data_IF_042213556914
#
_entry.id   IF_042213556914
#
_cell.length_a   1.000
_cell.length_b   1.000
_cell.length_c   1.000
_cell.angle_alpha   90.00
_cell.angle_beta   90.00
_cell.angle_gamma   90.00
#
_symmetry.space_group_name_H-M   'P 1'
#
loop_
_entity.id
_entity.type
_entity.pdbx_description
1 polymer ?
#
# COMPACT_ATOMS: atom_id res chain seq x y z
N UNK A 1 -5.13 -0.78 -31.67
CA UNK A 1 -4.85 0.22 -31.28
C UNK A 1 -5.24 1.58 -31.83
N UNK A 2 -5.98 2.11 -30.01
CA UNK A 2 -6.45 3.56 -30.71
C UNK A 2 -5.62 4.53 -29.76
N UNK A 3 -4.73 5.40 -30.55
CA UNK A 3 -3.94 6.88 -30.29
C UNK A 3 -4.71 7.58 -29.72
N UNK A 4 -4.75 8.31 -28.87
CA UNK A 4 -5.64 9.49 -28.26
C UNK A 4 -4.31 11.02 -27.70
N UNK A 5 -4.53 11.72 -28.72
CA UNK A 5 -3.89 13.03 -28.13
C UNK A 5 -4.27 13.77 -27.28
N UNK A 6 -3.69 13.41 -25.82
CA UNK A 6 -4.23 14.41 -24.81
C UNK A 6 -2.90 15.22 -24.52
N UNK A 7 -3.18 16.68 -24.47
CA UNK A 7 -2.30 17.68 -23.52
C UNK A 7 -0.98 17.58 -24.74
N UNK A 8 -0.72 17.62 -26.01
CA UNK A 8 0.33 17.49 -26.68
C UNK A 8 1.78 16.04 -26.55
N UNK A 9 0.85 15.47 -25.27
CA UNK A 9 1.39 13.52 -25.60
C UNK A 9 0.68 12.50 -26.03
N UNK A 10 1.70 12.08 -26.95
CA UNK A 10 1.58 10.75 -27.33
C UNK A 10 0.83 9.82 -26.82
N UNK A 11 -0.54 8.77 -26.44
CA UNK A 11 -0.86 8.66 -25.91
C UNK A 11 -1.34 7.29 -26.39
N UNK A 12 -0.20 5.68 -26.33
CA UNK A 12 -0.90 4.45 -26.44
C UNK A 12 -2.42 3.44 -26.18
N UNK A 13 -3.23 3.49 -26.34
CA UNK A 13 -4.04 2.93 -25.85
C UNK A 13 -4.34 1.65 -26.37
N UNK A 14 -3.84 0.14 -25.24
CA UNK A 14 -4.17 -1.33 -25.78
C UNK A 14 -4.94 -1.72 -25.30
N UNK A 15 -5.85 -2.53 -25.42
CA UNK A 15 -7.47 -3.27 -24.46
C UNK A 15 -7.19 -4.46 -24.83
N UNK A 16 -7.26 -4.77 -23.77
CA UNK A 16 -6.81 -6.63 -23.68
C UNK A 16 -6.22 -7.25 -23.96
N UNK A 17 -5.01 -6.52 -23.71
CA UNK A 17 -3.09 -7.26 -24.56
C UNK A 17 -3.57 -9.13 -23.70
N UNK A 18 -2.78 -9.24 -24.88
CA UNK A 18 -2.37 -10.60 -24.88
C UNK A 18 -1.04 -10.88 -23.43
N UNK A 19 -1.04 -11.68 -22.75
CA UNK A 19 0.58 -11.64 -22.30
C UNK A 19 1.77 -11.47 -22.66
N UNK A 20 1.82 -11.78 -23.66
CA UNK A 20 3.47 -11.42 -24.69
C UNK A 20 3.17 -10.13 -25.25
N UNK A 21 1.80 -9.57 -25.58
CA UNK A 21 1.95 -8.25 -25.88
C UNK A 21 2.14 -7.42 -24.40
N UNK A 22 1.42 -7.57 -23.57
CA UNK A 22 1.79 -7.12 -21.85
C UNK A 22 3.21 -6.42 -21.79
N UNK A 23 3.81 -8.29 -21.67
CA UNK A 23 5.78 -7.99 -21.50
C UNK A 23 6.24 -6.93 -22.34
N UNK A 24 5.74 -7.15 -23.83
CA UNK A 24 6.23 -6.22 -24.57
C UNK A 24 6.52 -4.84 -23.86
N UNK A 25 5.19 -4.40 -23.85
CA UNK A 25 4.90 -2.88 -23.02
C UNK A 25 5.59 -2.37 -21.50
N UNK A 26 5.70 -3.74 -21.04
CA UNK A 26 6.30 -3.33 -19.96
C UNK A 26 7.97 -3.27 -20.10
N UNK A 27 8.68 -4.03 -20.79
CA UNK A 27 10.28 -4.03 -20.86
C UNK A 27 10.16 -2.55 -21.67
N UNK A 28 9.63 -1.66 -21.96
CA UNK A 28 9.73 -0.44 -22.79
C UNK A 28 9.25 0.60 -21.39
N UNK A 29 9.02 0.38 -20.19
CA UNK A 29 8.67 1.28 -19.31
C UNK A 29 9.27 1.26 -18.57
N UNK A 30 9.44 2.55 -17.99
CA UNK A 30 10.23 3.11 -16.51
C UNK A 30 9.84 2.88 -15.55
N UNK A 31 8.57 2.96 -15.62
CA UNK A 31 7.37 2.48 -14.38
C UNK A 31 6.06 2.14 -14.99
N UNK A 32 5.83 1.06 -14.23
CA UNK A 32 4.86 0.51 -14.19
C UNK A 32 3.41 0.96 -13.28
N UNK A 33 2.22 1.72 -13.65
CA UNK A 33 1.39 1.95 -12.50
C UNK A 33 0.43 1.07 -12.67
N UNK A 34 -0.05 0.57 -11.35
CA UNK A 34 -1.19 0.11 -11.37
C UNK A 34 -2.11 0.11 -10.56
N UNK A 35 -3.47 0.45 -11.31
CA UNK A 35 -4.94 1.44 -11.18
C UNK A 35 -5.72 0.38 -11.78
N UNK A 36 -5.49 -1.21 -11.73
CA UNK A 36 -6.99 -2.12 -11.87
C UNK A 36 -7.89 -2.48 -11.03
N UNK A 37 -7.65 -2.29 -9.81
CA UNK A 37 -8.48 -2.35 -8.41
C UNK A 37 -8.27 -1.30 -7.47
N UNK A 38 -8.81 -1.35 -6.49
CA UNK A 38 -9.06 -0.18 -5.26
C UNK A 38 -9.31 -1.21 -4.43
N UNK A 39 -10.41 0.03 -3.22
CA UNK A 39 -10.50 -0.95 -1.75
C UNK A 39 -12.06 -1.50 -1.79
N UNK A 40 -12.67 -1.97 -3.30
CA UNK A 40 -13.81 -2.58 -3.52
C UNK A 40 -13.16 -3.84 -3.85
N UNK A 41 -12.19 -4.69 -4.09
CA UNK A 41 -11.60 -6.10 -4.84
C UNK A 41 -11.60 -6.53 -3.71
N UNK A 42 -12.20 -8.11 -3.67
CA UNK A 42 -12.58 -8.93 -2.95
C UNK A 42 -12.05 -10.40 -3.71
N UNK A 43 -11.93 -11.71 -2.80
CA UNK A 43 -11.60 -12.80 -3.47
C UNK A 43 -10.50 -12.88 -4.56
N UNK A 44 -11.02 -13.95 -5.07
CA UNK A 44 -9.61 -14.30 -6.17
C UNK A 44 -9.68 -13.13 -7.40
N UNK A 45 -8.54 -13.50 -8.12
CA UNK A 45 -8.93 -13.10 -9.71
C UNK A 45 -9.05 -13.40 -10.74
N UNK A 46 -9.60 -12.99 -11.88
CA UNK A 46 -10.25 -14.12 -12.62
C UNK A 46 -9.16 -13.14 -14.37
N UNK A 47 -9.31 -13.92 -15.28
CA UNK A 47 -8.79 -13.48 -16.18
C UNK A 47 -10.18 -12.26 -16.92
N UNK A 48 -8.64 -10.68 -17.60
CA UNK A 48 -7.54 -11.16 -18.09
C UNK A 48 -6.68 -10.80 -16.73
N UNK A 49 -6.68 -10.56 -15.52
CA UNK A 49 -5.96 -10.01 -14.24
C UNK A 49 -5.36 -11.10 -13.58
N UNK A 50 -5.80 -11.93 -13.49
CA UNK A 50 -4.68 -13.67 -13.25
C UNK A 50 -3.90 -13.60 -14.16
N UNK A 51 -4.12 -13.55 -15.26
CA UNK A 51 -2.39 -13.37 -16.06
C UNK A 51 -1.94 -12.07 -16.20
N UNK A 52 -2.19 -11.24 -16.25
CA UNK A 52 -1.47 -9.57 -16.35
C UNK A 52 -0.82 -9.67 -15.05
N UNK A 53 -1.04 -9.51 -13.55
CA UNK A 53 -0.89 -9.32 -12.05
C UNK A 53 0.48 -10.06 -12.10
N UNK A 54 0.70 -11.27 -12.28
CA UNK A 54 2.36 -11.90 -12.47
C UNK A 54 2.81 -11.30 -13.83
N UNK A 55 2.60 -11.42 -14.71
CA UNK A 55 3.32 -10.67 -16.10
C UNK A 55 3.80 -9.40 -15.02
N UNK A 56 3.10 -7.94 -14.68
CA UNK A 56 4.26 -7.22 -14.26
C UNK A 56 4.89 -7.28 -13.04
N UNK A 57 4.83 -8.66 -12.28
CA UNK A 57 5.58 -9.44 -10.90
C UNK A 57 6.67 -9.72 -11.49
N UNK A 58 6.72 -10.26 -12.68
CA UNK A 58 8.06 -10.89 -12.87
C UNK A 58 8.51 -10.07 -14.12
N UNK A 59 7.75 -8.83 -14.79
CA UNK A 59 8.75 -8.04 -16.00
C UNK A 59 9.12 -7.02 -15.48
N UNK A 60 8.31 -6.34 -15.00
CA UNK A 60 8.15 -4.74 -14.09
C UNK A 60 9.62 -4.46 -13.18
N UNK A 61 10.63 -3.39 -13.74
CA UNK A 61 11.72 -2.67 -13.06
C UNK A 61 10.96 -1.94 -11.61
N UNK A 62 9.47 -1.27 -11.95
CA UNK A 62 9.13 -0.70 -10.80
C UNK A 62 7.57 -0.89 -11.24
N UNK A 63 7.22 -0.36 -10.05
CA UNK A 63 5.55 -0.87 -10.28
C UNK A 63 5.23 -0.10 -8.73
N UNK A 64 4.09 1.48 -9.45
CA UNK A 64 3.95 1.91 -8.80
C UNK A 64 2.05 1.85 -8.51
N UNK A 65 1.74 1.28 -7.01
CA UNK A 65 0.24 1.21 -7.12
C UNK A 65 -0.61 2.54 -6.93
N UNK A 66 -1.94 2.33 -7.22
CA UNK A 66 -2.73 3.82 -6.97
C UNK A 66 -3.60 2.94 -5.77
N UNK A 67 -3.37 3.39 -4.52
CA UNK A 67 -4.53 3.33 -3.81
C UNK A 67 -4.56 2.55 -3.08
N UNK A 68 -4.32 1.08 -3.82
CA UNK A 68 -4.09 -0.40 -2.93
C UNK A 68 -3.36 -1.18 -4.02
N UNK A 69 -2.73 -1.99 -3.88
CA UNK A 69 -1.88 -2.71 -5.00
C UNK A 69 -2.96 -3.83 -4.99
N UNK A 70 -3.42 -4.00 -6.45
CA UNK A 70 -4.61 -4.69 -7.01
C UNK A 70 -3.88 -6.29 -7.16
N UNK A 71 -5.16 -6.72 -6.12
CA UNK A 71 -4.85 -8.04 -5.86
C UNK A 71 -5.00 -8.45 -3.78
N UNK A 72 -4.68 -7.27 -3.45
CA UNK A 72 -4.64 -6.75 -1.90
C UNK A 72 -6.28 -6.68 -1.21
N UNK A 73 -6.26 -7.50 -0.45
CA UNK A 73 -7.58 -6.82 0.32
C UNK A 73 -7.73 -5.61 1.45
N UNK A 74 -8.20 -4.61 1.00
CA UNK A 74 -7.81 -3.08 1.39
C UNK A 74 -8.29 -3.40 2.67
N UNK A 75 -9.00 -3.95 3.57
CA UNK A 75 -9.99 -4.35 4.88
C UNK A 75 -8.67 -5.04 5.31
N UNK A 76 -8.30 -6.17 4.92
CA UNK A 76 -7.99 -7.57 5.78
C UNK A 76 -6.65 -7.43 5.15
N UNK A 77 -6.09 -6.88 4.62
CA UNK A 77 -4.78 -7.21 4.03
C UNK A 77 -4.41 -8.40 3.86
N UNK A 78 -5.66 -9.34 3.21
CA UNK A 78 -5.12 -10.85 2.80
C UNK A 78 -4.96 -10.46 0.99
N UNK A 79 -4.15 -11.66 0.61
CA UNK A 79 -3.85 -11.92 -0.69
C UNK A 79 -4.49 -13.24 -0.77
N UNK A 80 -6.10 -13.24 -1.81
CA UNK A 80 -6.69 -14.93 -1.78
C UNK A 80 -5.85 -15.84 -2.64
N UNK A 81 -4.96 -14.94 -3.59
CA UNK A 81 -4.63 -15.30 -5.40
C UNK A 81 -3.15 -14.83 -5.24
N UNK A 82 -3.41 -14.20 -6.50
CA UNK A 82 -2.33 -13.38 -6.88
C UNK A 82 -2.00 -11.57 -6.34
N UNK A 83 -0.93 -10.71 -6.24
CA UNK A 83 -1.52 -9.29 -6.26
C UNK A 83 -0.07 -8.55 -6.46
N UNK A 84 -0.39 -7.32 -6.67
CA UNK A 84 0.81 -6.53 -7.22
C UNK A 84 2.03 -5.98 -6.05
N UNK A 85 3.26 -6.72 -6.79
CA UNK A 85 4.55 -6.61 -5.86
C UNK A 85 4.91 -5.03 -6.02
N UNK A 86 4.25 -3.71 -5.29
CA UNK A 86 4.75 -2.32 -5.69
C UNK A 86 5.80 -2.27 -5.14
N UNK A 87 6.60 -1.30 -5.49
CA UNK A 87 8.00 -0.49 -4.70
C UNK A 87 7.02 0.18 -4.12
N UNK A 88 5.79 1.35 -4.46
CA UNK A 88 5.86 2.26 -3.75
C UNK A 88 3.89 2.28 -3.81
N UNK A 89 3.16 2.60 -2.91
CA UNK A 89 2.17 2.33 -2.80
C UNK A 89 1.54 3.95 -2.50
N UNK A 90 0.52 4.93 -3.39
CA UNK A 90 0.03 6.27 -3.31
C UNK A 90 -1.47 5.57 -3.00
N UNK A 91 -1.78 5.62 -1.59
CA UNK A 91 -2.96 5.55 -1.07
C UNK A 91 -3.95 6.66 -1.18
N UNK A 92 -5.03 6.60 -1.42
CA UNK A 92 -5.81 8.24 -1.31
C UNK A 92 -6.76 8.27 0.35
N UNK A 93 -6.75 9.50 0.16
CA UNK A 93 -7.58 10.38 1.86
C UNK A 93 -7.09 10.12 2.89
N UNK A 94 -7.20 8.84 3.37
CA UNK A 94 -6.70 7.63 4.29
C UNK A 94 -6.33 6.49 4.09
N UNK A 95 -5.24 6.04 4.73
CA UNK A 95 -4.56 4.86 4.72
C UNK A 95 -5.08 3.26 5.15
N UNK A 96 -5.51 2.55 4.24
CA UNK A 96 -6.39 1.41 4.77
C UNK A 96 -5.56 0.78 5.39
N UNK A 97 -6.36 -0.15 6.64
CA UNK A 97 -5.87 -1.38 6.97
C UNK A 97 -5.31 -2.33 7.05
N UNK A 98 -5.74 -2.93 5.52
CA UNK A 98 -5.26 -3.69 5.05
C UNK A 98 -3.31 -3.71 4.22
N UNK A 99 -2.86 -2.59 4.08
CA UNK A 99 -2.04 -1.71 4.04
C UNK A 99 -0.74 -2.19 4.98
N UNK A 100 -1.56 -1.96 6.22
CA UNK A 100 -0.76 -2.42 7.34
C UNK A 100 -0.93 -3.71 8.07
N UNK A 101 -1.65 -4.56 7.58
CA UNK A 101 -2.20 -6.15 8.32
C UNK A 101 -1.84 -7.30 7.43
N UNK A 102 -1.63 -8.59 7.57
CA UNK A 102 -1.77 -9.62 7.66
C UNK A 102 -0.47 -9.87 5.99
N UNK A 103 -0.75 -9.69 4.70
CA UNK A 103 0.30 -9.78 3.80
C UNK A 103 0.92 -8.59 3.28
N UNK A 104 -0.34 -7.04 3.60
CA UNK A 104 -0.62 -5.96 3.12
C UNK A 104 0.86 -5.37 3.05
N UNK A 105 1.33 -5.66 3.82
CA UNK A 105 3.08 -4.59 4.28
C UNK A 105 4.23 -5.24 3.27
N UNK A 106 4.14 -7.00 2.65
CA UNK A 106 5.11 -7.02 2.02
C UNK A 106 4.50 -6.68 0.41
N UNK A 107 3.29 -6.35 0.16
CA UNK A 107 3.23 -5.99 -1.45
C UNK A 107 3.04 -4.10 -1.72
N UNK A 108 2.82 -3.47 -0.59
CA UNK A 108 2.45 -2.58 -1.10
C UNK A 108 4.10 -1.51 -0.66
N UNK A 109 4.82 -2.05 -0.30
CA UNK A 109 5.91 -0.81 -0.75
C UNK A 109 6.30 0.41 0.08
N UNK A 110 6.32 1.54 0.17
CA UNK A 110 6.19 2.88 0.28
C UNK A 110 5.04 3.68 0.55
N UNK A 111 4.71 3.25 1.44
CA UNK A 111 3.60 3.91 1.48
C UNK A 111 3.67 5.52 1.66
N UNK A 112 2.90 6.29 0.27
CA UNK A 112 2.30 7.66 0.19
C UNK A 112 0.92 7.66 0.81
N UNK A 113 0.46 8.56 1.28
CA UNK A 113 -0.94 9.14 1.31
C UNK A 113 -1.21 10.30 0.74
N UNK A 114 -1.75 10.25 -0.63
CA UNK A 114 -2.19 11.52 -1.59
C UNK A 114 -3.57 12.22 -0.93
N UNK A 115 -3.61 13.23 -1.04
CA UNK A 115 -4.47 14.16 -0.87
C UNK A 115 -5.10 14.49 -2.20
N UNK A 116 -6.38 14.08 -2.53
CA UNK A 116 -7.58 14.33 -3.54
C UNK A 116 -7.78 15.93 -3.78
N UNK A 117 -7.93 16.90 -2.25
CA UNK A 117 -8.48 17.63 -2.56
C UNK A 117 -7.42 18.76 -1.51
N UNK A 118 -7.33 20.03 -1.82
CA UNK A 118 -6.17 21.11 -0.71
C UNK A 118 -7.42 21.42 0.09
N UNK A 119 -8.26 20.71 0.55
CA UNK A 119 -9.20 21.26 1.65
C UNK A 119 -9.57 20.44 2.68
N UNK A 120 -8.72 18.91 2.43
CA UNK A 120 -9.67 17.58 3.67
C UNK A 120 -9.11 18.10 4.60
N UNK A 121 -8.46 18.77 4.90
CA UNK A 121 -8.63 19.43 6.71
C UNK A 121 -10.04 20.03 7.28
N UNK A 122 -10.81 20.50 6.42
CA UNK A 122 -12.02 20.10 7.27
C UNK A 122 -13.03 19.52 7.26
N UNK A 123 -13.03 18.24 7.93
CA UNK A 123 -13.79 17.28 8.34
C UNK A 123 -13.64 15.82 8.31
N UNK A 124 -12.57 15.86 8.26
CA UNK A 124 -11.79 14.69 8.19
C UNK A 124 -11.66 14.30 10.16
N UNK A 125 -11.97 14.91 10.99
CA UNK A 125 -11.79 14.71 12.46
C UNK A 125 -12.62 14.18 12.88
N UNK A 126 -13.74 14.21 12.46
CA UNK A 126 -15.16 13.73 12.38
C UNK A 126 -15.29 12.07 11.69
N UNK A 127 -14.37 11.74 11.13
CA UNK A 127 -14.67 10.63 10.43
C UNK A 127 -14.35 9.25 11.54
N UNK A 128 -14.95 8.02 11.73
CA UNK A 128 -15.12 7.42 12.57
C UNK A 128 -13.71 6.32 12.03
N UNK A 129 -12.59 6.20 12.29
CA UNK A 129 -11.05 5.61 12.26
C UNK A 129 -11.65 4.34 12.23
N UNK A 130 -11.23 3.19 12.01
CA UNK A 130 -10.96 1.87 13.33
C UNK A 130 -9.79 1.73 13.67
N UNK A 131 -8.28 2.35 13.01
CA UNK A 131 -7.21 2.23 13.71
C UNK A 131 -6.69 3.58 13.58
N UNK A 132 -5.87 3.65 14.67
CA UNK A 132 -4.25 4.78 14.39
C UNK A 132 -2.92 4.52 14.10
N UNK A 133 -2.37 4.97 13.03
CA UNK A 133 -1.00 4.61 13.14
C UNK A 133 0.03 5.53 14.41
N UNK A 134 0.46 4.57 15.00
CA UNK A 134 1.42 4.86 16.36
C UNK A 134 2.72 5.41 15.34
N UNK A 135 2.86 6.87 15.66
CA UNK A 135 3.95 7.59 14.87
C UNK A 135 5.28 7.92 16.36
N UNK A 136 6.35 7.81 15.46
CA UNK A 136 7.51 8.72 17.03
C UNK A 136 7.29 9.59 17.70
N UNK A 137 6.50 10.49 17.27
CA UNK A 137 6.02 11.46 17.64
C UNK A 137 5.07 11.60 18.99
N UNK A 138 4.03 10.61 19.00
CA UNK A 138 3.39 10.14 19.85
C UNK A 138 3.37 9.27 21.19
N UNK A 139 5.20 8.82 20.64
CA UNK A 139 6.17 8.53 22.30
C UNK A 139 6.27 9.49 23.08
N UNK A 140 6.93 10.03 22.15
CA UNK A 140 7.93 11.73 23.00
C UNK A 140 7.37 12.14 24.54
N UNK A 141 6.14 11.76 25.06
CA UNK A 141 5.24 12.24 26.32
C UNK A 141 6.22 10.70 27.27
N UNK A 142 6.13 9.92 26.35
CA UNK A 142 6.33 8.40 27.37
C UNK A 142 7.37 8.49 27.44
N UNK A 143 8.53 9.11 26.21
CA UNK A 143 9.89 8.91 26.29
C UNK A 143 10.83 10.03 26.46
N UNK A 144 10.54 10.72 27.88
CA UNK A 144 11.53 12.18 28.01
C UNK A 144 12.87 11.59 28.31
N UNK A 145 13.60 12.63 27.42
CA UNK A 145 15.12 12.63 28.26
C UNK A 145 15.18 12.72 29.64
N UNK A 146 15.84 11.41 29.91
CA UNK A 146 16.43 10.95 31.40
C UNK A 146 16.93 12.03 31.69
N UNK A 147 16.74 12.34 33.02
CA UNK A 147 18.11 13.09 33.93
C UNK A 147 19.83 12.34 33.91
N UNK A 148 20.57 13.25 33.97
CA UNK A 148 21.45 12.75 33.88
C UNK A 148 22.67 12.40 35.42
N UNK A 149 21.67 12.40 36.26
CA UNK A 149 22.12 11.90 37.55
C UNK A 149 21.32 10.34 37.96
N UNK A 150 20.02 10.09 36.82
CA UNK A 150 19.24 8.86 37.31
C UNK A 150 19.82 7.52 37.65
N UNK A 151 19.67 6.85 38.52
CA UNK A 151 20.12 5.43 38.81
C UNK A 151 19.12 4.84 38.37
N UNK A 152 19.75 3.75 38.45
CA UNK A 152 18.80 2.35 38.02
C UNK A 152 17.62 1.94 38.62
N UNK A 153 17.39 2.53 40.28
CA UNK A 153 15.91 2.26 40.44
C UNK A 153 14.65 3.19 39.97
N UNK A 154 15.36 4.50 39.58
CA UNK A 154 14.86 5.61 39.17
C UNK A 154 14.40 5.64 37.90
N UNK A 155 14.87 4.84 36.99
CA UNK A 155 14.01 4.58 36.03
C UNK A 155 12.93 4.12 35.52
N UNK A 156 12.28 3.55 36.85
CA UNK A 156 10.89 2.29 36.85
C UNK A 156 11.61 1.26 36.31
N UNK A 157 10.36 0.73 36.11
CA UNK A 157 10.05 -1.17 35.59
C UNK A 157 9.10 -1.13 34.68
N UNK A 158 9.24 -1.87 33.70
CA UNK A 158 8.01 -2.36 32.81
C UNK A 158 7.65 -3.86 32.72
N UNK A 159 6.79 -4.17 33.24
CA UNK A 159 6.18 -5.17 33.25
C UNK A 159 5.63 -5.45 31.34
N UNK A 160 5.71 -6.70 31.04
CA UNK A 160 5.67 -6.95 29.70
C UNK A 160 4.60 -8.08 30.19
N UNK A 161 3.50 -8.14 29.39
CA UNK A 161 2.53 -9.47 29.06
C UNK A 161 2.01 -9.73 27.78
N UNK A 162 2.50 -10.48 27.43
CA UNK A 162 2.80 -10.69 25.86
C UNK A 162 2.94 -12.72 25.89
N UNK A 163 2.87 -12.58 24.50
CA UNK A 163 3.02 -14.48 23.92
C UNK A 163 1.30 -14.90 24.10
N UNK A 164 1.48 -16.25 23.74
CA UNK A 164 0.30 -16.89 24.30
C UNK A 164 1.47 -18.62 24.17
N UNK A 165 0.39 -19.82 24.59
CA UNK A 165 0.91 -21.06 24.80
C UNK A 165 1.77 -21.37 23.28
N UNK A 166 0.92 -21.08 21.90
CA UNK A 166 1.27 -21.49 20.80
C UNK A 166 2.47 -20.01 20.15
N UNK A 167 2.65 -19.26 20.70
CA UNK A 167 3.57 -18.07 20.48
C UNK A 167 4.47 -17.97 22.05
N UNK A 168 5.73 -18.14 22.66
CA UNK A 168 5.49 -17.54 24.06
C UNK A 168 6.40 -16.77 23.60
#
# INVERSE_FOLDING_TARGET
HVARRTAGRDVHVCVGPSRDELEVLIDKADVVVDAIFGTGFRGNLRAPFSIWIPAVNECADCVVSIDVPSGLNAETGVVDDDCIRAERTVTMIAPKIGLYSADGPEYAGDLVCGNLYDRLDEGIDDVDHAAEIVEPGDLGDYFAPLPTNIDKYSRGSVLIVAGSAQYP
#
